data_IF_576207866994
#
_entry.id   IF_576207866994
#
_cell.length_a   1.000
_cell.length_b   1.000
_cell.length_c   1.000
_cell.angle_alpha   90.00
_cell.angle_beta   90.00
_cell.angle_gamma   90.00
#
_symmetry.space_group_name_H-M   'P 1'
#
loop_
_entity.id
_entity.type
_entity.pdbx_description
1 polymer ?
#
# COMPACT_ATOMS: atom_id res chain seq x y z
N UNK A 1 -24.09 33.75 -25.42
CA UNK A 1 -24.04 32.36 -26.91
C UNK A 1 -23.34 32.06 -26.91
N UNK A 2 -21.93 32.52 -26.20
CA UNK A 2 -20.57 31.84 -26.47
C UNK A 2 -20.08 31.33 -25.14
N UNK A 3 -20.92 31.18 -24.28
CA UNK A 3 -20.54 30.32 -23.14
C UNK A 3 -21.07 29.18 -22.59
N UNK A 4 -22.57 29.24 -23.55
CA UNK A 4 -22.96 27.82 -23.80
C UNK A 4 -22.59 26.87 -24.56
N UNK A 5 -21.76 27.17 -25.94
CA UNK A 5 -21.22 26.86 -27.09
C UNK A 5 -20.06 25.41 -26.23
N UNK A 6 -19.46 26.19 -25.57
CA UNK A 6 -18.07 25.77 -24.84
C UNK A 6 -18.98 24.35 -23.85
N UNK A 7 -19.71 24.65 -23.09
CA UNK A 7 -20.02 23.35 -22.51
C UNK A 7 -20.77 22.40 -22.83
N UNK A 8 -21.52 22.90 -23.94
CA UNK A 8 -22.22 21.66 -25.07
C UNK A 8 -20.85 20.72 -25.15
N UNK A 9 -19.63 21.49 -25.85
CA UNK A 9 -18.97 20.90 -26.82
C UNK A 9 -17.59 19.30 -25.43
N UNK A 10 -17.91 20.49 -24.51
CA UNK A 10 -17.33 19.60 -22.75
C UNK A 10 -18.22 18.08 -23.27
N UNK A 11 -19.76 18.55 -22.42
CA UNK A 11 -20.29 17.73 -22.76
C UNK A 11 -20.17 16.19 -23.68
N UNK A 12 -20.23 16.69 -24.94
CA UNK A 12 -20.35 15.61 -26.09
C UNK A 12 -19.24 15.38 -26.06
N UNK A 13 -18.05 15.52 -25.80
CA UNK A 13 -16.37 15.03 -25.61
C UNK A 13 -16.52 13.86 -24.04
N UNK A 14 -17.20 14.33 -23.21
CA UNK A 14 -17.65 13.16 -21.83
C UNK A 14 -18.11 12.45 -22.96
N UNK A 15 -19.52 12.22 -23.51
CA UNK A 15 -20.26 11.58 -23.62
C UNK A 15 -20.18 10.65 -24.99
N UNK A 16 -18.91 11.25 -25.88
CA UNK A 16 -17.95 10.02 -26.87
C UNK A 16 -17.22 9.26 -26.48
N UNK A 17 -16.47 10.11 -25.24
CA UNK A 17 -15.58 8.91 -24.05
C UNK A 17 -16.47 7.62 -23.50
N UNK A 18 -17.65 8.09 -23.12
CA UNK A 18 -18.68 6.70 -22.48
C UNK A 18 -19.30 6.24 -23.44
N UNK A 19 -19.85 6.44 -24.74
CA UNK A 19 -20.47 5.75 -25.76
C UNK A 19 -19.24 5.11 -26.46
N UNK A 20 -18.32 5.02 -27.26
CA UNK A 20 -17.28 4.51 -27.87
C UNK A 20 -17.56 2.83 -27.31
N UNK A 21 -17.81 1.88 -28.06
CA UNK A 21 -18.39 0.50 -27.89
C UNK A 21 -16.88 -0.32 -27.97
N UNK A 22 -15.54 0.65 -27.72
CA UNK A 22 -14.28 -0.47 -27.36
C UNK A 22 -13.58 0.10 -26.29
N UNK A 23 -14.60 0.77 -24.95
CA UNK A 23 -13.79 0.42 -23.95
C UNK A 23 -14.54 -0.59 -22.90
N UNK A 24 -14.12 -1.96 -23.55
CA UNK A 24 -14.07 -3.00 -22.70
C UNK A 24 -13.48 -2.93 -21.16
N UNK A 25 -14.14 -3.22 -20.63
CA UNK A 25 -13.69 -3.39 -18.64
C UNK A 25 -11.84 -3.06 -19.01
N UNK A 26 -11.80 -1.86 -18.52
CA UNK A 26 -10.61 -1.30 -17.97
C UNK A 26 -9.84 -2.19 -16.94
N UNK A 27 -10.17 -3.76 -16.85
CA UNK A 27 -9.00 -3.88 -16.07
C UNK A 27 -7.92 -3.66 -16.48
N UNK A 28 -7.24 -3.23 -16.21
CA UNK A 28 -6.26 -2.27 -15.91
C UNK A 28 -5.34 -3.56 -14.98
N UNK A 29 -4.84 -4.18 -15.67
CA UNK A 29 -3.67 -5.37 -15.84
C UNK A 29 -2.56 -4.79 -15.34
N UNK A 30 -2.53 -4.22 -14.14
CA UNK A 30 -1.44 -3.98 -13.81
C UNK A 30 -0.10 -4.90 -14.20
N UNK A 31 1.13 -4.69 -14.96
CA UNK A 31 1.68 -5.62 -15.57
C UNK A 31 2.34 -6.11 -14.00
N UNK A 32 2.99 -7.22 -14.04
CA UNK A 32 3.12 -7.96 -12.75
C UNK A 32 4.83 -7.16 -12.54
N UNK A 33 5.08 -7.05 -10.91
CA UNK A 33 6.06 -6.16 -10.56
C UNK A 33 7.21 -6.84 -11.24
N UNK A 34 8.57 -6.06 -11.99
CA UNK A 34 9.74 -6.83 -12.27
C UNK A 34 10.32 -6.62 -11.09
N UNK A 35 11.24 -8.00 -10.62
CA UNK A 35 12.14 -8.46 -9.46
C UNK A 35 12.90 -8.06 -9.93
N UNK A 36 14.29 -7.68 -9.20
CA UNK A 36 15.45 -6.92 -9.32
C UNK A 36 16.37 -7.78 -8.69
N UNK A 37 17.44 -9.28 -8.45
CA UNK A 37 18.28 -9.40 -7.17
C UNK A 37 19.39 -8.70 -7.29
N UNK A 38 20.06 -8.47 -6.60
CA UNK A 38 21.58 -7.01 -6.44
C UNK A 38 22.03 -8.05 -5.74
N UNK A 39 23.52 -8.45 -6.32
CA UNK A 39 24.36 -9.01 -5.40
C UNK A 39 25.74 -8.67 -5.89
N UNK A 40 27.17 -8.48 -4.47
CA UNK A 40 28.25 -8.05 -5.46
C UNK A 40 28.76 -9.44 -6.06
N UNK A 41 29.42 -8.43 -7.30
CA UNK A 41 30.41 -9.70 -8.00
C UNK A 41 31.71 -9.44 -7.46
N UNK A 42 32.36 -10.24 -7.15
CA UNK A 42 34.02 -10.35 -6.40
C UNK A 42 34.68 -10.67 -7.91
N UNK A 43 34.48 -10.77 -9.19
CA UNK A 43 35.15 -11.24 -10.10
C UNK A 43 35.50 -9.39 -11.02
N UNK A 44 34.03 -9.07 -10.90
CA UNK A 44 34.13 -7.45 -11.23
C UNK A 44 34.55 -6.55 -10.59
N UNK A 45 34.01 -6.49 -9.22
CA UNK A 45 34.54 -5.56 -7.81
C UNK A 45 33.19 -4.42 -7.83
N UNK A 46 32.13 -4.74 -8.13
CA UNK A 46 30.90 -4.49 -8.01
C UNK A 46 29.57 -4.84 -8.32
N UNK A 47 28.79 -4.22 -8.06
CA UNK A 47 26.90 -4.13 -7.56
C UNK A 47 26.43 -4.69 -9.02
N UNK A 48 25.69 -5.67 -9.18
CA UNK A 48 25.00 -6.37 -9.85
C UNK A 48 23.70 -6.60 -10.19
N UNK A 49 23.07 -6.88 -11.26
CA UNK A 49 21.22 -6.84 -11.13
C UNK A 49 21.35 -8.18 -11.77
N UNK A 50 19.86 -9.15 -11.57
CA UNK A 50 19.55 -10.17 -12.24
C UNK A 50 17.80 -9.95 -12.30
N UNK A 51 16.85 -9.95 -13.57
CA UNK A 51 15.82 -10.02 -13.70
C UNK A 51 15.20 -11.26 -13.38
N UNK A 52 14.86 -11.45 -11.35
CA UNK A 52 15.09 -13.15 -10.93
C UNK A 52 14.12 -12.90 -9.75
N UNK A 53 13.18 -14.01 -9.19
CA UNK A 53 13.23 -13.64 -7.61
C UNK A 53 14.16 -14.55 -6.82
N UNK A 54 15.43 -14.50 -7.48
CA UNK A 54 16.79 -14.88 -6.77
C UNK A 54 17.91 -15.14 -7.30
N UNK A 55 19.42 -15.25 -6.53
CA UNK A 55 20.47 -15.30 -7.79
C UNK A 55 20.40 -16.58 -8.31
N UNK A 56 20.95 -16.38 -9.41
CA UNK A 56 21.39 -17.87 -9.85
C UNK A 56 22.70 -17.86 -10.87
N UNK A 57 23.49 -18.48 -11.00
CA UNK A 57 24.38 -18.63 -11.63
C UNK A 57 24.52 -18.72 -13.10
N UNK A 58 23.26 -18.80 -13.62
CA UNK A 58 22.68 -19.58 -15.13
C UNK A 58 22.34 -18.39 -15.85
N UNK A 59 21.91 -17.50 -15.03
CA UNK A 59 21.26 -16.05 -15.79
C UNK A 59 22.44 -15.21 -15.37
N UNK A 60 22.86 -14.36 -16.77
CA UNK A 60 23.20 -13.27 -17.28
C UNK A 60 23.30 -12.09 -16.45
N UNK A 61 24.43 -11.63 -15.13
CA UNK A 61 23.90 -10.24 -14.85
C UNK A 61 24.34 -9.53 -15.45
N UNK A 62 23.55 -7.84 -15.08
CA UNK A 62 23.66 -6.45 -15.44
C UNK A 62 24.11 -5.53 -14.54
N UNK A 63 24.72 -4.38 -14.90
CA UNK A 63 25.32 -3.47 -14.37
C UNK A 63 24.42 -3.11 -14.11
N UNK A 64 24.19 -2.11 -12.79
CA UNK A 64 23.54 -1.46 -11.85
C UNK A 64 22.40 0.24 -13.04
N UNK A 65 23.26 0.41 -13.32
CA UNK A 65 22.83 1.05 -14.71
C UNK A 65 21.72 1.28 -15.96
N UNK A 66 21.61 -0.12 -16.03
CA UNK A 66 20.66 -0.84 -16.89
C UNK A 66 19.19 -1.04 -15.83
N UNK A 67 19.44 -1.47 -14.72
CA UNK A 67 18.24 -1.48 -14.04
C UNK A 67 17.47 -0.35 -13.80
N UNK A 68 18.66 0.89 -13.81
CA UNK A 68 17.84 2.10 -12.99
C UNK A 68 17.08 2.62 -14.35
N UNK A 69 17.65 2.66 -15.56
CA UNK A 69 16.59 2.57 -17.01
C UNK A 69 15.25 1.90 -17.07
N UNK A 70 15.02 0.83 -16.13
CA UNK A 70 14.39 0.03 -16.53
C UNK A 70 12.98 -0.14 -15.17
N UNK A 71 13.60 -0.09 -14.13
CA UNK A 71 12.89 0.40 -12.89
C UNK A 71 11.74 1.49 -12.77
N UNK A 72 10.35 0.67 -12.17
CA UNK A 72 9.17 1.14 -12.53
C UNK A 72 8.49 1.62 -11.09
N UNK A 73 7.68 2.33 -10.78
CA UNK A 73 6.96 2.07 -9.50
C UNK A 73 6.26 0.69 -9.26
N UNK A 74 5.91 0.01 -8.50
CA UNK A 74 5.82 -0.76 -7.88
C UNK A 74 6.38 -2.17 -8.44
N UNK A 75 7.89 -1.90 -8.88
CA UNK A 75 8.58 -2.62 -9.03
C UNK A 75 9.38 -3.42 -7.84
N UNK A 76 10.30 -4.74 -7.55
CA UNK A 76 10.58 -5.07 -6.58
C UNK A 76 12.27 -5.32 -6.65
N UNK A 77 12.77 -4.95 -4.95
CA UNK A 77 14.40 -5.00 -5.12
C UNK A 77 14.89 -6.24 -4.16
N UNK A 78 15.26 -6.99 -4.23
CA UNK A 78 16.44 -7.57 -3.26
C UNK A 78 17.64 -8.02 -3.47
N UNK A 79 18.22 -7.11 -2.33
CA UNK A 79 19.55 -7.17 -1.77
C UNK A 79 19.43 -8.05 -0.94
N UNK A 80 20.79 -9.32 -1.89
CA UNK A 80 21.70 -10.11 -1.12
C UNK A 80 23.53 -9.69 -1.33
N UNK A 81 24.18 -9.93 -0.35
CA UNK A 81 25.55 -10.12 0.13
C UNK A 81 26.22 -10.68 1.02
N UNK A 82 26.68 -12.10 0.20
CA UNK A 82 27.26 -13.15 1.53
C UNK A 82 28.63 -13.07 1.62
N UNK A 83 29.26 -11.60 1.02
CA UNK A 83 30.90 -11.48 0.54
C UNK A 83 30.70 -10.31 1.76
N UNK A 84 32.19 -9.66 1.60
CA UNK A 84 32.99 -8.63 1.83
C UNK A 84 32.97 -8.05 0.85
N UNK A 85 32.49 -6.77 0.89
CA UNK A 85 32.30 -5.99 -0.25
C UNK A 85 32.41 -4.15 0.02
N UNK A 86 32.11 -3.72 -1.21
CA UNK A 86 31.79 -2.03 -1.16
C UNK A 86 30.49 -2.21 -0.70
N UNK A 87 30.43 -1.08 0.11
CA UNK A 87 28.38 -0.71 0.66
C UNK A 87 27.77 -0.48 -0.55
N UNK A 88 26.59 -0.97 -0.82
CA UNK A 88 25.64 -0.38 -1.33
C UNK A 88 24.99 0.67 -0.99
N UNK A 89 25.33 1.69 -2.11
CA UNK A 89 24.79 2.83 -1.86
C UNK A 89 23.45 3.11 -2.98
N UNK A 90 21.86 2.73 -2.83
CA UNK A 90 21.51 3.06 -4.31
C UNK A 90 20.28 4.07 -3.96
N UNK A 91 20.14 4.44 -4.83
CA UNK A 91 19.14 5.61 -4.68
C UNK A 91 18.25 5.74 -6.10
N UNK A 92 17.68 4.87 -6.24
CA UNK A 92 15.97 4.33 -7.32
C UNK A 92 14.87 5.76 -7.19
N UNK A 93 14.79 6.41 -8.56
CA UNK A 93 13.65 7.66 -8.78
C UNK A 93 12.28 7.23 -8.68
N UNK A 94 12.05 5.35 -8.14
CA UNK A 94 10.48 5.16 -7.75
C UNK A 94 9.99 4.92 -6.45
N UNK A 95 8.81 4.40 -6.14
CA UNK A 95 8.98 3.89 -5.10
C UNK A 95 8.04 2.38 -5.44
N UNK A 96 9.17 1.66 -4.90
CA UNK A 96 8.56 0.32 -4.48
C UNK A 96 7.91 -0.45 -3.98
N UNK A 97 7.00 -1.51 -4.87
CA UNK A 97 6.41 -2.17 -3.96
C UNK A 97 6.71 -3.03 -2.71
N UNK A 98 8.27 -3.63 -3.60
CA UNK A 98 8.57 -4.55 -1.96
C UNK A 98 10.40 -4.07 -2.45
N UNK A 99 10.90 -4.01 -0.87
CA UNK A 99 12.17 -4.05 -0.83
C UNK A 99 12.56 -5.18 0.41
N UNK A 100 13.33 -6.12 -0.30
CA UNK A 100 14.19 -7.37 1.00
C UNK A 100 15.35 -7.37 0.61
N UNK A 101 15.76 -7.08 2.02
CA UNK A 101 17.22 -7.60 2.49
C UNK A 101 17.66 -8.55 3.10
N UNK A 102 18.40 -9.22 2.65
CA UNK A 102 19.11 -10.47 3.60
C UNK A 102 20.01 -10.66 3.48
N UNK A 103 20.91 -11.68 3.63
CA UNK A 103 22.32 -11.58 4.50
C UNK A 103 23.41 -10.63 3.67
N UNK A 104 23.70 -9.42 5.07
CA UNK A 104 24.30 -8.79 4.15
C UNK A 104 25.20 -8.28 4.88
N UNK A 105 26.82 -8.64 4.07
CA UNK A 105 28.29 -8.39 5.61
C UNK A 105 28.27 -6.81 5.93
N UNK A 106 27.61 -6.18 4.60
CA UNK A 106 27.86 -4.60 5.05
C UNK A 106 26.47 -3.88 4.65
N UNK A 107 26.35 -2.82 5.74
CA UNK A 107 24.96 -2.35 5.61
C UNK A 107 24.55 -1.40 4.29
N UNK A 108 23.49 -1.66 3.70
CA UNK A 108 23.18 -1.35 2.39
C UNK A 108 22.34 -0.04 2.94
N UNK A 109 22.53 1.11 1.91
CA UNK A 109 22.01 2.29 1.71
C UNK A 109 21.08 2.11 0.47
N UNK A 110 19.87 2.21 0.61
CA UNK A 110 18.70 2.04 -0.02
C UNK A 110 17.78 3.30 0.07
N UNK A 111 17.43 4.04 -1.19
CA UNK A 111 17.07 5.13 -1.06
C UNK A 111 15.96 5.38 -2.14
N UNK A 112 14.34 5.27 -1.76
CA UNK A 112 13.46 5.58 -2.91
C UNK A 112 12.59 6.76 -2.63
N UNK A 113 11.62 6.81 -3.52
CA UNK A 113 10.74 7.60 -3.07
C UNK A 113 9.59 7.42 -1.93
N UNK A 114 9.69 5.93 -1.64
CA UNK A 114 8.81 5.46 -0.70
C UNK A 114 8.76 3.80 -1.11
N UNK A 115 8.71 2.69 -0.46
CA UNK A 115 8.22 2.02 -0.01
C UNK A 115 6.80 1.16 0.11
N UNK A 116 5.68 0.19 -0.70
CA UNK A 116 4.62 -0.40 0.32
C UNK A 116 5.23 -1.27 0.97
N UNK A 117 5.82 -2.22 0.70
CA UNK A 117 6.53 -3.42 1.71
C UNK A 117 8.25 -3.24 1.89
N UNK A 118 8.77 -3.42 3.39
CA UNK A 118 10.37 -3.79 3.66
C UNK A 118 10.23 -4.83 4.05
N UNK A 119 10.98 -6.18 3.66
CA UNK A 119 11.60 -6.79 4.57
C UNK A 119 13.18 -6.97 5.06
N UNK A 120 13.45 -6.51 6.04
CA UNK A 120 14.83 -7.09 6.80
C UNK A 120 14.94 -8.36 7.71
N UNK A 121 15.67 -9.14 6.86
CA UNK A 121 15.84 -10.27 7.23
C UNK A 121 16.83 -10.67 8.61
N UNK A 122 16.64 -12.26 8.94
CA UNK A 122 17.41 -11.94 10.28
C UNK A 122 18.96 -12.20 10.04
N UNK A 123 19.85 -11.45 10.94
CA UNK A 123 21.51 -11.06 10.80
C UNK A 123 21.93 -10.19 10.45
N UNK A 124 20.77 -9.31 9.28
CA UNK A 124 20.84 -8.21 8.33
C UNK A 124 21.26 -6.70 8.80
N UNK A 125 21.81 -6.03 8.15
CA UNK A 125 21.96 -4.93 8.83
C UNK A 125 21.49 -3.72 7.50
N UNK A 126 20.89 -2.80 7.39
CA UNK A 126 19.97 -2.07 6.83
C UNK A 126 19.93 -0.51 7.15
N UNK A 127 19.79 0.32 5.82
CA UNK A 127 19.50 1.83 6.47
C UNK A 127 18.89 2.27 5.06
N UNK A 128 17.26 2.62 5.45
CA UNK A 128 16.46 2.64 4.49
C UNK A 128 16.08 4.15 4.87
N UNK A 129 16.19 5.03 3.19
CA UNK A 129 15.60 6.08 3.27
C UNK A 129 14.23 6.24 2.57
N UNK A 130 13.29 7.09 2.55
CA UNK A 130 11.93 6.74 1.53
C UNK A 130 10.66 6.49 2.85
N UNK A 131 9.74 6.75 2.92
CA UNK A 131 8.30 6.70 3.55
C UNK A 131 7.77 5.10 3.85
N UNK A 132 8.00 4.49 4.47
CA UNK A 132 7.57 2.92 4.25
C UNK A 132 6.20 2.74 4.89
N UNK A 133 5.11 2.15 3.94
CA UNK A 133 3.79 1.51 3.92
C UNK A 133 3.94 0.73 5.52
N UNK A 134 4.34 -0.65 4.84
CA UNK A 134 4.72 -1.77 6.14
C UNK A 134 6.07 -2.28 5.94
N UNK A 135 6.85 -2.22 7.36
CA UNK A 135 8.11 -2.87 7.77
C UNK A 135 7.71 -3.92 8.39
N UNK A 136 8.56 -5.22 7.76
CA UNK A 136 8.86 -6.14 8.70
C UNK A 136 10.29 -6.44 8.20
N UNK A 137 10.71 -6.75 10.04
CA UNK A 137 11.76 -7.02 10.43
C UNK A 137 12.19 -7.97 11.14
N UNK A 138 12.78 -8.87 10.90
CA UNK A 138 12.78 -10.13 11.62
C UNK A 138 14.39 -10.94 12.54
N UNK A 139 13.92 -11.07 13.20
CA UNK A 139 15.18 -12.01 14.25
C UNK A 139 15.81 -11.06 15.02
N UNK A 140 17.59 -11.20 14.80
CA UNK A 140 18.70 -10.01 15.26
C UNK A 140 18.91 -9.15 14.04
N UNK A 141 17.89 -8.88 12.91
CA UNK A 141 18.27 -7.67 12.29
C UNK A 141 18.35 -6.35 12.86
N UNK A 142 19.03 -5.77 12.18
CA UNK A 142 19.65 -3.89 12.92
C UNK A 142 19.35 -2.90 11.11
N UNK A 143 17.49 -2.26 11.85
CA UNK A 143 17.51 -1.41 10.82
C UNK A 143 17.68 0.01 10.98
N UNK A 144 17.95 0.63 10.32
CA UNK A 144 17.52 2.08 10.69
C UNK A 144 16.76 2.87 9.66
N UNK A 145 15.49 2.67 9.69
CA UNK A 145 14.42 4.10 8.63
C UNK A 145 14.67 5.32 8.94
N UNK A 146 15.17 6.19 8.17
CA UNK A 146 15.34 7.79 8.13
C UNK A 146 14.08 7.97 8.20
N UNK A 147 12.83 7.64 7.53
CA UNK A 147 11.45 8.04 7.07
C UNK A 147 10.91 7.71 7.84
N UNK A 148 9.11 8.35 7.56
CA UNK A 148 7.95 7.12 8.50
C UNK A 148 7.91 6.29 8.16
N UNK A 149 7.25 4.91 9.08
CA UNK A 149 6.80 3.91 8.94
C UNK A 149 5.53 4.14 9.49
N UNK A 150 4.56 3.14 8.57
CA UNK A 150 3.22 3.41 8.88
C UNK A 150 3.18 2.57 9.72
N UNK A 151 3.34 1.10 9.38
CA UNK A 151 3.09 -0.37 10.08
C UNK A 151 4.27 -0.81 10.25
N UNK A 152 5.24 -1.35 11.42
CA UNK A 152 6.59 -1.95 11.86
C UNK A 152 6.05 -3.50 12.54
N UNK A 153 6.21 -4.04 12.04
CA UNK A 153 5.94 -5.45 12.24
C UNK A 153 7.13 -6.02 12.45
N UNK A 154 7.80 -6.70 13.63
CA UNK A 154 9.14 -7.31 14.33
C UNK A 154 8.52 -8.92 15.00
N UNK A 155 9.14 -9.90 14.51
CA UNK A 155 8.90 -11.05 14.05
C UNK A 155 10.25 -11.50 14.99
N UNK A 156 10.17 -12.78 15.85
CA UNK A 156 11.45 -13.12 16.39
C UNK A 156 11.69 -14.24 15.70
N UNK A 157 12.98 -14.71 15.81
CA UNK A 157 13.26 -15.99 14.81
C UNK A 157 14.37 -16.88 15.65
N UNK A 158 13.93 -18.18 15.90
CA UNK A 158 14.43 -19.64 16.55
C UNK A 158 13.10 -20.11 17.29
N UNK A 159 14.20 -21.03 18.59
CA UNK A 159 12.60 -21.94 19.32
C UNK A 159 13.03 -21.39 20.50
N UNK A 160 13.98 -20.38 20.93
CA UNK A 160 14.50 -20.26 22.34
C UNK A 160 12.25 -19.35 22.48
N UNK A 161 12.50 -19.11 24.17
CA UNK A 161 11.35 -18.61 24.56
C UNK A 161 11.72 -16.64 24.31
N UNK A 162 10.89 -15.78 24.35
CA UNK A 162 11.45 -14.67 23.85
C UNK A 162 12.15 -14.01 22.36
N UNK A 163 12.05 -14.85 21.61
CA UNK A 163 12.91 -14.90 19.98
C UNK A 163 12.99 -13.63 19.63
N UNK A 164 12.88 -12.11 20.41
CA UNK A 164 12.91 -11.16 19.68
C UNK A 164 14.25 -10.40 19.60
N UNK A 165 14.77 -9.85 19.18
CA UNK A 165 16.09 -9.60 18.93
C UNK A 165 16.38 -8.43 17.77
N UNK A 166 15.35 -7.58 17.56
CA UNK A 166 15.88 -6.35 16.92
C UNK A 166 16.41 -5.82 16.74
N UNK A 167 17.42 -5.02 16.43
CA UNK A 167 17.32 -3.40 16.66
C UNK A 167 17.11 -2.48 15.65
N UNK A 168 16.22 -1.70 16.08
CA UNK A 168 15.14 -0.68 15.21
C UNK A 168 15.52 1.05 16.01
N UNK A 169 15.96 1.29 14.50
CA UNK A 169 16.02 2.90 15.22
C UNK A 169 14.73 3.64 13.75
N UNK A 170 13.67 4.32 14.15
CA UNK A 170 12.85 5.14 13.14
C UNK A 170 13.28 6.85 13.95
N UNK A 171 13.72 7.37 12.66
CA UNK A 171 14.34 8.82 12.27
C UNK A 171 12.59 9.42 12.30
N UNK A 172 11.70 9.04 11.59
CA UNK A 172 10.28 9.35 11.13
C UNK A 172 9.67 9.04 12.51
N UNK A 173 8.01 8.81 11.84
CA UNK A 173 6.79 8.69 13.31
C UNK A 173 6.58 7.45 13.08
N UNK A 174 6.38 6.38 13.92
CA UNK A 174 5.37 5.18 13.57
C UNK A 174 4.04 4.94 14.04
N UNK A 175 3.25 4.58 12.77
CA UNK A 175 1.64 4.83 13.36
C UNK A 175 1.43 3.26 14.26
N UNK A 176 1.98 2.07 13.68
CA UNK A 176 1.62 0.95 14.55
C UNK A 176 2.95 0.26 14.98
N UNK A 177 3.09 -0.39 16.17
CA UNK A 177 4.06 -1.73 15.87
C UNK A 177 3.46 -2.23 16.59
N UNK A 178 3.72 -3.79 15.72
CA UNK A 178 3.61 -4.87 16.55
C UNK A 178 4.78 -5.65 16.51
N UNK A 179 5.10 -5.72 17.44
CA UNK A 179 6.36 -6.91 17.87
C UNK A 179 5.41 -8.72 18.62
N UNK A 180 5.75 -9.45 17.71
CA UNK A 180 5.45 -10.88 18.10
C UNK A 180 6.48 -12.41 17.96
N UNK A 181 6.38 -13.18 18.82
CA UNK A 181 7.39 -14.53 18.99
C UNK A 181 7.18 -14.92 17.59
N UNK A 182 8.29 -15.41 17.24
CA UNK A 182 8.17 -16.08 15.90
C UNK A 182 8.10 -17.33 15.72
N UNK A 183 7.47 -18.12 16.57
CA UNK A 183 7.17 -19.27 16.60
C UNK A 183 5.67 -19.87 17.07
N UNK A 184 5.17 -18.67 18.33
CA UNK A 184 3.98 -18.95 19.14
C UNK A 184 2.78 -17.96 18.06
N UNK A 185 3.27 -16.63 17.63
CA UNK A 185 2.77 -15.82 17.42
C UNK A 185 2.05 -14.71 18.43
N UNK A 186 2.44 -15.13 19.66
CA UNK A 186 2.71 -14.34 20.65
C UNK A 186 2.63 -12.89 20.72
N UNK A 187 1.72 -12.42 20.76
CA UNK A 187 2.33 -10.59 20.81
C UNK A 187 2.86 -9.98 22.45
N UNK A 188 4.13 -9.20 22.34
CA UNK A 188 4.65 -8.61 22.86
C UNK A 188 4.29 -7.29 23.37
N UNK A 189 4.11 -6.46 21.72
CA UNK A 189 4.03 -5.14 21.76
C UNK A 189 2.91 -4.89 21.01
N UNK A 190 1.76 -3.89 21.22
CA UNK A 190 1.09 -3.57 20.07
C UNK A 190 0.76 -2.06 20.32
N UNK A 191 1.53 -1.22 19.94
CA UNK A 191 1.63 0.20 20.36
C UNK A 191 1.53 1.23 18.74
N UNK A 192 0.91 2.48 19.20
CA UNK A 192 0.81 3.10 18.09
C UNK A 192 1.11 4.72 18.34
N UNK A 193 1.10 5.33 17.37
CA UNK A 193 1.51 6.95 16.87
C UNK A 193 2.70 7.24 18.49
N UNK A 194 3.82 6.44 17.51
CA UNK A 194 5.10 6.69 18.01
C UNK A 194 6.08 7.93 17.37
N UNK A 195 6.23 9.17 18.41
CA UNK A 195 6.63 10.36 18.17
C UNK A 195 7.94 10.37 17.07
N UNK A 196 8.25 11.35 16.23
CA UNK A 196 9.54 11.32 15.29
C UNK A 196 10.74 11.22 16.32
N UNK A 197 11.86 10.23 16.00
CA UNK A 197 13.37 10.37 16.49
C UNK A 197 13.03 9.52 18.16
N UNK A 198 11.85 8.90 17.95
CA UNK A 198 11.43 8.07 19.41
C UNK A 198 11.24 6.58 19.66
N UNK A 199 11.27 5.73 18.39
CA UNK A 199 10.62 4.53 18.20
C UNK A 199 12.59 3.94 17.96
N UNK A 200 12.83 3.11 19.50
CA UNK A 200 13.97 2.65 19.60
C UNK A 200 14.25 0.95 19.86
N UNK A 201 14.34 -0.15 19.76
CA UNK A 201 14.62 -1.06 20.09
C UNK A 201 16.23 -1.39 20.58
N UNK A 202 16.38 -2.34 21.31
CA UNK A 202 17.27 -2.98 21.71
C UNK A 202 17.98 -4.14 21.65
N UNK A 203 18.11 -4.84 21.30
CA UNK A 203 18.08 -6.87 21.50
C UNK A 203 16.40 -7.14 21.16
N UNK A 204 15.78 -6.72 20.77
CA UNK A 204 14.14 -6.83 20.95
C UNK A 204 13.33 -6.04 21.70
N UNK A 205 14.12 -5.85 22.82
CA UNK A 205 13.90 -4.86 23.74
C UNK A 205 12.58 -3.61 23.56
N UNK A 206 11.78 -2.94 23.22
CA UNK A 206 11.23 -1.53 23.32
C UNK A 206 11.91 -0.87 24.30
N UNK A 207 12.76 0.27 23.79
CA UNK A 207 13.61 1.38 24.60
C UNK A 207 13.42 2.68 24.87
N UNK A 208 11.93 2.73 23.98
CA UNK A 208 11.12 3.73 24.00
C UNK A 208 10.21 4.34 25.40
N UNK A 209 10.64 5.73 25.93
CA UNK A 209 9.57 6.04 26.77
C UNK A 209 7.87 5.94 26.84
N UNK A 210 7.24 5.37 27.60
CA UNK A 210 5.84 5.42 27.30
C UNK A 210 5.57 6.63 27.32
N UNK A 211 6.01 7.38 27.48
CA UNK A 211 5.24 9.48 26.84
C UNK A 211 5.22 9.34 25.53
N UNK A 212 6.00 8.73 24.80
CA UNK A 212 6.29 8.94 23.34
C UNK A 212 5.41 8.09 22.46
N UNK A 213 4.58 7.50 23.10
CA UNK A 213 3.54 6.50 21.82
C UNK A 213 2.28 6.26 23.01
N UNK A 214 1.18 5.05 22.22
CA UNK A 214 0.04 5.20 22.81
C UNK A 214 -0.07 3.25 22.96
N UNK A 215 -0.87 2.58 24.23
CA UNK A 215 -1.06 1.68 23.85
C UNK A 215 -2.46 1.77 23.73
N UNK A 216 -3.25 2.52 23.52
CA UNK A 216 -4.29 2.31 22.32
C UNK A 216 -4.68 2.62 21.08
N UNK A 217 -5.43 1.78 20.45
CA UNK A 217 -5.32 1.90 18.94
C UNK A 217 -5.77 3.74 18.71
N UNK A 218 -5.48 4.27 18.07
CA UNK A 218 -6.15 5.78 17.56
C UNK A 218 -7.73 4.97 17.10
N UNK A 219 -8.45 6.52 17.43
CA UNK A 219 -9.84 6.16 17.08
C UNK A 219 -10.07 5.89 15.81
N UNK A 220 -11.04 5.34 14.71
CA UNK A 220 -10.83 5.13 13.68
C UNK A 220 -11.92 6.60 13.23
N UNK A 221 -11.31 7.39 12.15
CA UNK A 221 -11.91 8.74 12.10
C UNK A 221 -12.72 8.33 11.47
N UNK A 222 -14.22 9.05 11.67
CA UNK A 222 -15.20 8.47 11.12
C UNK A 222 -15.38 9.53 9.93
N UNK A 223 -15.31 8.73 8.85
CA UNK A 223 -14.90 9.36 7.73
C UNK A 223 -16.59 10.14 7.18
N UNK A 224 -16.66 11.61 7.24
CA UNK A 224 -16.92 12.71 7.26
C UNK A 224 -18.52 12.18 6.68
N UNK A 225 -19.16 11.82 7.18
CA UNK A 225 -20.98 11.75 7.01
C UNK A 225 -21.32 12.51 5.16
N UNK A 226 -21.06 11.91 4.13
CA UNK A 226 -22.12 13.06 3.15
C UNK A 226 -23.17 13.41 3.41
N UNK A 227 -23.48 14.92 3.27
CA UNK A 227 -24.54 15.41 3.40
C UNK A 227 -25.84 14.52 3.13
N UNK A 228 -26.67 14.17 4.01
CA UNK A 228 -27.81 13.76 3.93
C UNK A 228 -28.52 14.58 2.60
N UNK A 229 -28.53 14.17 1.30
CA UNK A 229 -29.39 14.76 0.19
C UNK A 229 -31.01 15.20 1.12
N UNK A 230 -31.35 16.08 1.05
CA UNK A 230 -32.51 17.09 1.38
C UNK A 230 -33.43 16.29 0.90
N UNK A 231 -34.20 15.79 1.72
CA UNK A 231 -35.77 14.94 0.78
C UNK A 231 -36.78 15.48 0.37
N UNK A 232 -37.19 15.11 -0.79
CA UNK A 232 -38.41 16.01 -1.68
C UNK A 232 -39.50 15.24 -0.78
N UNK A 233 -40.59 16.36 -0.63
CA UNK A 233 -42.07 16.02 -0.21
C UNK A 233 -42.60 14.30 -0.75
N UNK A 234 -42.99 13.58 0.16
CA UNK A 234 -43.55 12.61 -0.25
C UNK A 234 -44.86 13.04 -0.49
N UNK A 235 -45.35 12.43 -1.62
CA UNK A 235 -47.27 12.69 -2.08
C UNK A 235 -47.85 11.84 -0.54
N UNK A 236 -49.00 12.27 -0.64
CA UNK A 236 -49.73 11.52 0.43
C UNK A 236 -50.63 10.20 -0.04
N UNK A 237 -50.43 8.95 0.72
CA UNK A 237 -51.31 7.69 0.59
C UNK A 237 -51.79 7.33 1.93
N UNK A 238 -53.02 6.86 1.94
CA UNK A 238 -53.50 6.18 3.47
C UNK A 238 -53.99 4.77 3.41
N UNK A 239 -54.09 3.91 4.64
CA UNK A 239 -53.12 2.89 4.92
C UNK A 239 -53.83 1.65 4.44
N UNK A 240 -52.96 0.15 5.02
CA UNK A 240 -53.67 -0.89 4.80
C UNK A 240 -52.38 -1.83 5.92
N UNK A 241 -53.16 -2.09 6.72
CA UNK A 241 -52.71 -2.91 8.28
C UNK A 241 -52.09 -4.74 7.91
N UNK A 242 -51.41 -5.40 9.00
CA UNK A 242 -50.83 -6.33 9.23
C UNK A 242 -50.58 -7.26 8.38
N UNK A 243 -49.67 -8.17 8.70
CA UNK A 243 -49.31 -9.19 9.97
C UNK A 243 -47.78 -9.87 9.52
N UNK A 244 -46.80 -10.39 10.36
CA UNK A 244 -46.17 -11.10 10.94
C UNK A 244 -44.50 -10.48 10.75
N UNK A 245 -44.16 -10.40 11.86
CA UNK A 245 -43.14 -10.32 11.95
C UNK A 245 -42.41 -11.82 12.16
N UNK A 246 -41.11 -12.09 11.15
CA UNK A 246 -40.04 -13.02 11.38
C UNK A 246 -39.20 -12.86 9.62
N UNK A 247 -38.39 -12.04 9.50
CA UNK A 247 -37.52 -11.74 8.74
C UNK A 247 -36.69 -10.70 8.75
N UNK A 248 -35.96 -10.77 10.36
CA UNK A 248 -35.34 -9.39 10.50
C UNK A 248 -33.47 -9.81 10.14
N UNK A 249 -33.10 -10.71 9.54
CA UNK A 249 -31.41 -10.93 9.00
C UNK A 249 -31.22 -10.08 8.28
N UNK A 250 -30.05 -8.38 8.77
CA UNK A 250 -29.68 -7.83 7.42
C UNK A 250 -29.11 -8.92 6.15
N UNK A 251 -29.74 -9.16 4.83
CA UNK A 251 -28.67 -9.26 4.07
C UNK A 251 -27.68 -8.19 3.37
N UNK A 252 -26.74 -7.99 3.84
CA UNK A 252 -25.72 -7.03 3.36
C UNK A 252 -25.80 -7.34 1.73
N UNK A 253 -25.96 -6.57 1.19
CA UNK A 253 -26.03 -6.79 -0.24
C UNK A 253 -27.06 -5.85 -1.36
N UNK A 254 -27.51 -4.93 -0.93
CA UNK A 254 -28.57 -4.42 -1.73
C UNK A 254 -27.88 -3.01 -2.32
N UNK A 255 -26.90 -3.06 -3.10
CA UNK A 255 -26.40 -1.54 -3.71
C UNK A 255 -27.62 -0.87 -4.86
N UNK A 256 -27.18 0.51 -3.49
CA UNK A 256 -28.32 1.64 -4.38
C UNK A 256 -28.10 1.25 -5.86
N UNK A 257 -27.70 1.02 -6.84
CA UNK A 257 -27.21 0.39 -8.14
C UNK A 257 -28.55 0.29 -8.95
N UNK A 258 -29.72 0.00 -7.83
CA UNK A 258 -30.77 -0.97 -9.11
C UNK A 258 -32.00 0.76 -8.90
N UNK A 259 -31.51 1.46 -7.85
CA UNK A 259 -32.27 2.95 -7.88
C UNK A 259 -31.31 4.08 -8.37
N UNK A 260 -30.33 3.95 -8.86
CA UNK A 260 -29.79 4.90 -9.62
C UNK A 260 -29.67 4.52 -11.10
N UNK A 261 -30.34 3.15 -11.50
CA UNK A 261 -30.80 2.32 -12.85
C UNK A 261 -32.01 3.22 -13.33
N UNK A 262 -33.03 2.83 -12.17
CA UNK A 262 -34.32 3.22 -12.58
C UNK A 262 -34.22 4.82 -12.43
N UNK A 263 -33.89 5.45 -11.95
CA UNK A 263 -33.59 7.57 -12.10
C UNK A 263 -33.20 7.36 -13.51
N UNK A 264 -31.82 6.84 -14.08
CA UNK A 264 -31.47 7.10 -15.44
C UNK A 264 -32.15 6.66 -16.43
N UNK A 265 -32.93 5.80 -16.46
CA UNK A 265 -33.80 5.22 -17.47
C UNK A 265 -35.23 6.35 -17.43
N UNK A 266 -35.58 6.45 -16.67
CA UNK A 266 -36.44 7.42 -16.60
C UNK A 266 -36.55 8.94 -17.25
N UNK A 267 -35.16 9.37 -16.71
CA UNK A 267 -34.82 10.39 -17.55
C UNK A 267 -34.77 10.10 -18.90
N UNK A 268 -33.99 9.36 -19.32
CA UNK A 268 -34.31 8.84 -21.05
C UNK A 268 -35.49 8.99 -21.71
N UNK A 269 -36.46 8.12 -20.65
CA UNK A 269 -37.63 8.19 -21.39
C UNK A 269 -38.57 9.62 -21.43
N UNK A 270 -38.28 10.10 -20.79
CA UNK A 270 -38.87 11.25 -20.52
C UNK A 270 -38.37 12.65 -21.87
N UNK A 271 -37.25 12.23 -21.73
CA UNK A 271 -36.14 13.03 -23.19
C UNK A 271 -36.52 12.76 -24.21
N UNK A 272 -36.84 11.71 -24.55
CA UNK A 272 -36.99 11.23 -25.84
C UNK A 272 -38.24 11.17 -26.31
N UNK A 273 -39.72 11.28 -25.18
CA UNK A 273 -40.87 11.98 -25.49
C UNK A 273 -41.22 13.70 -25.51
N UNK A 274 -40.58 14.30 -25.14
CA UNK A 274 -40.45 15.43 -25.37
C UNK A 274 -39.70 16.38 -26.76
N UNK A 275 -38.58 15.26 -27.04
CA UNK A 275 -37.99 15.49 -28.38
C UNK A 275 -38.90 14.64 -29.68
N UNK A 276 -39.39 14.16 -29.53
CA UNK A 276 -40.67 13.47 -30.26
C UNK A 276 -41.90 14.59 -30.56
N UNK A 277 -42.43 14.94 -29.32
CA UNK A 277 -43.31 16.47 -29.62
C UNK A 277 -42.95 17.51 -30.92
N UNK A 278 -41.85 17.77 -30.11
CA UNK A 278 -41.36 19.27 -31.67
C UNK A 278 -41.14 18.69 -32.76
N UNK A 279 -41.48 17.53 -33.24
CA UNK A 279 -41.40 17.11 -34.23
C UNK A 279 -42.06 16.28 -35.37
N UNK A 280 -43.60 16.67 -34.73
CA UNK A 280 -44.81 16.78 -35.12
C UNK A 280 -45.21 17.99 -35.05
#
# INVERSE_FOLDING_TARGET
MKKLKKIVTLLTLAAVCLTAPAFGKITANAAEPNTYVLNFSPSKGEWRFKPASSWSEEVQDRELYYMMQEIKDGDYIVVQNDVDCNPLNLNVPVRLGNLTIKNSVKTPVITAKGYDNVYVLDGTTAAINGDVSHAYVYGGARVNFNNNVDTLEMYGYGSEYNNLHAYITVVGTVNHLSAKDGQTMETYYDYYNFAANKLYTEDGALRTDAQYYSKTAPAAAAEAAQPAATAQPAATAQPAASSSAYDDVPKTGESALSIYLLGAAALCVVSGYALRKKNA
#
